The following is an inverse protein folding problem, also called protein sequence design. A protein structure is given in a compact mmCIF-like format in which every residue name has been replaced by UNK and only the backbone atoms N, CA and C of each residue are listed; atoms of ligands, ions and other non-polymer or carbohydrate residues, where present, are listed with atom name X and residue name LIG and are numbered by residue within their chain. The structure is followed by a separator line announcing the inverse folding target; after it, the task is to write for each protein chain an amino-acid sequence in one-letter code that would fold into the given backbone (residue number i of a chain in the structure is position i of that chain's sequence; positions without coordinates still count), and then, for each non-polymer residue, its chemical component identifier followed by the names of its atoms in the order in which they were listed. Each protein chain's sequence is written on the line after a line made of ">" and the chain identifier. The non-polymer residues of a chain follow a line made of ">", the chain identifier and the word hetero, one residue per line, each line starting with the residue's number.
data_IF_855816430713
#
_entry.id   IF_855816430713
#
_cell.length_a   1.000
_cell.length_b   1.000
_cell.length_c   1.000
_cell.angle_alpha   90.00
_cell.angle_beta   90.00
_cell.angle_gamma   90.00
#
_symmetry.space_group_name_H-M   'P 1'
#
loop_
_entity.id
_entity.type
_entity.pdbx_description
1 polymer ?
#
# COMPACT_ATOMS: atom_id res chain seq x y z
N UNK A 1 0.53 -3.45 -5.62
CA UNK A 1 -0.21 -4.27 -6.66
C UNK A 1 -1.14 -5.32 -5.87
N UNK A 2 -0.30 -6.40 -5.06
CA UNK A 2 -1.17 -7.08 -4.01
C UNK A 2 -2.40 -6.65 -3.61
N UNK A 3 -2.80 -5.36 -2.72
CA UNK A 3 -3.84 -4.91 -2.58
C UNK A 3 -5.01 -4.83 -3.58
N UNK A 4 -4.70 -4.23 -4.59
CA UNK A 4 -5.52 -4.20 -5.62
C UNK A 4 -5.99 -5.61 -6.05
N UNK A 5 -5.01 -6.80 -6.55
CA UNK A 5 -5.65 -8.19 -6.65
C UNK A 5 -6.40 -8.40 -6.02
N UNK A 6 -6.19 -8.47 -4.73
CA UNK A 6 -7.16 -8.95 -3.38
C UNK A 6 -8.49 -8.19 -3.72
N UNK A 7 -8.41 -7.10 -3.88
CA UNK A 7 -9.52 -6.17 -4.39
C UNK A 7 -11.00 -6.27 -3.29
N UNK A 8 -11.10 -6.73 -2.23
CA UNK A 8 -12.47 -6.57 -1.34
C UNK A 8 -12.10 -5.71 -0.35
N UNK A 9 -10.63 -5.94 0.04
CA UNK A 9 -10.29 -4.97 1.11
C UNK A 9 -10.68 -2.93 1.11
N UNK A 10 -10.66 -2.62 2.23
CA UNK A 10 -11.10 -1.14 2.91
C UNK A 10 -10.29 -0.60 2.20
N UNK A 11 -9.41 -1.04 1.45
CA UNK A 11 -7.85 -0.25 0.78
C UNK A 11 -7.75 -0.23 -0.58
N UNK A 12 -8.14 -1.46 -0.84
CA UNK A 12 -8.64 -1.85 -2.46
C UNK A 12 -9.75 -0.86 -3.11
N UNK A 13 -10.63 -1.11 -1.82
CA UNK A 13 -12.14 -0.42 -2.29
C UNK A 13 -12.02 0.92 -2.44
N UNK A 14 -11.29 2.05 -1.31
CA UNK A 14 -10.40 3.22 -1.40
C UNK A 14 -9.62 3.58 -2.59
N UNK A 15 -8.73 2.89 -2.54
CA UNK A 15 -8.15 2.82 -4.08
C UNK A 15 -9.06 3.62 -5.44
N UNK A 16 -9.71 2.16 -5.31
CA UNK A 16 -10.70 1.86 -6.54
C UNK A 16 -11.62 3.60 -6.55
N UNK A 17 -11.83 3.92 -5.65
CA UNK A 17 -13.39 4.70 -5.49
C UNK A 17 -12.68 6.04 -5.96
N UNK A 18 -11.07 6.28 -5.51
CA UNK A 18 -10.43 7.21 -6.02
C UNK A 18 -9.45 7.04 -7.17
N UNK A 19 -10.52 5.97 -8.10
CA UNK A 19 -9.52 6.61 -9.53
C UNK A 19 -8.58 5.41 -9.66
N UNK A 20 -8.11 4.52 -8.98
CA UNK A 20 -6.06 4.14 -8.58
C UNK A 20 -6.39 2.39 -9.07
N UNK A 21 -6.89 1.99 -10.13
CA UNK A 21 -6.79 0.37 -10.17
C UNK A 21 -5.99 -0.32 -10.85
N UNK A 22 -6.14 -1.41 -10.57
CA UNK A 22 -5.07 -2.30 -11.31
C UNK A 22 -4.13 -2.33 -12.07
N UNK A 23 -4.95 -1.91 -13.64
CA UNK A 23 -4.84 -1.72 -15.04
C UNK A 23 -3.89 -0.37 -14.57
N UNK A 24 -4.26 0.73 -14.10
CA UNK A 24 -3.54 1.87 -14.19
C UNK A 24 -2.11 1.23 -13.15
N UNK A 25 -2.16 0.39 -12.27
CA UNK A 25 -0.70 0.61 -12.10
C UNK A 25 0.19 0.01 -12.20
N UNK A 26 -0.42 -1.38 -13.09
CA UNK A 26 0.32 -1.67 -14.07
C UNK A 26 1.04 -0.88 -14.86
N UNK A 27 0.43 -0.25 -15.64
CA UNK A 27 0.55 0.52 -16.99
C UNK A 27 1.73 1.91 -16.05
N UNK A 28 1.49 1.98 -15.31
CA UNK A 28 2.66 2.78 -14.58
C UNK A 28 3.62 2.18 -13.98
N UNK A 29 3.87 1.01 -13.71
CA UNK A 29 4.45 0.27 -12.58
C UNK A 29 5.53 -0.08 -14.16
N UNK A 30 4.86 0.12 -15.55
CA UNK A 30 5.77 -0.34 -16.41
C UNK A 30 6.39 0.86 -17.30
N UNK A 31 5.66 2.02 -16.95
CA UNK A 31 6.26 3.33 -17.35
C UNK A 31 7.17 3.87 -16.51
N UNK A 32 7.50 3.73 -15.00
CA UNK A 32 8.61 3.85 -14.27
C UNK A 32 9.71 2.97 -13.94
N UNK A 33 9.49 1.56 -14.25
CA UNK A 33 10.30 0.38 -13.92
C UNK A 33 11.01 0.11 -15.28
N UNK A 34 10.13 0.42 -16.02
CA UNK A 34 10.44 -0.49 -17.82
C UNK A 34 9.74 -1.50 -18.06
N UNK A 35 9.74 -2.76 -19.19
CA UNK A 35 9.49 -4.10 -18.77
C UNK A 35 10.61 -5.24 -18.50
N UNK A 36 10.38 -6.00 -17.85
CA UNK A 36 11.14 -6.92 -17.44
C UNK A 36 11.88 -7.05 -18.93
N UNK A 37 13.53 -7.54 -18.62
CA UNK A 37 14.33 -8.08 -19.83
C UNK A 37 14.07 -9.78 -19.66
N UNK A 38 14.09 -10.25 -20.68
CA UNK A 38 13.34 -11.70 -21.19
C UNK A 38 13.84 -12.73 -20.69
N UNK A 39 15.56 -12.11 -20.63
CA UNK A 39 16.51 -12.81 -19.46
C UNK A 39 16.75 -12.71 -18.41
N UNK A 40 15.75 -12.13 -17.39
CA UNK A 40 15.93 -11.90 -16.11
C UNK A 40 15.23 -13.06 -15.45
N UNK A 41 15.95 -13.64 -15.11
CA UNK A 41 15.20 -14.96 -13.90
C UNK A 41 15.73 -14.44 -12.55
N UNK A 42 14.52 -13.46 -12.07
CA UNK A 42 13.97 -13.81 -10.94
C UNK A 42 13.92 -15.14 -9.76
N UNK A 43 14.97 -15.34 -8.97
CA UNK A 43 14.80 -16.15 -8.03
C UNK A 43 13.31 -17.02 -7.52
N UNK A 44 12.74 -18.26 -7.06
CA UNK A 44 11.43 -18.44 -7.64
C UNK A 44 10.92 -17.77 -6.12
N UNK A 45 11.51 -17.45 -5.32
CA UNK A 45 11.21 -16.54 -4.34
C UNK A 45 11.83 -15.34 -4.07
N UNK A 46 11.89 -14.27 -4.62
CA UNK A 46 12.84 -13.33 -4.41
C UNK A 46 12.43 -12.43 -3.56
N UNK A 47 13.44 -12.02 -2.34
CA UNK A 47 13.27 -11.39 -0.98
C UNK A 47 12.57 -10.09 -1.29
N UNK A 48 11.92 -9.84 -0.48
CA UNK A 48 11.62 -8.32 -0.45
C UNK A 48 12.56 -7.29 -0.31
N UNK A 49 12.13 -6.18 -1.31
CA UNK A 49 13.26 -5.35 -1.20
C UNK A 49 13.58 -4.89 0.11
N UNK A 50 14.54 -3.72 0.38
CA UNK A 50 14.40 -2.60 1.75
C UNK A 50 13.18 -1.83 1.92
N UNK A 51 12.96 -1.15 0.73
CA UNK A 51 11.60 0.02 0.50
C UNK A 51 10.43 -0.75 1.31
N UNK A 52 10.25 -2.15 0.20
CA UNK A 52 9.10 -2.95 0.75
C UNK A 52 9.29 -3.56 2.35
N UNK A 53 10.45 -3.86 3.15
CA UNK A 53 10.54 -3.83 3.72
C UNK A 53 10.56 -2.90 5.10
N UNK A 54 10.72 -1.63 5.32
CA UNK A 54 10.55 -0.54 5.54
C UNK A 54 8.93 -0.26 5.76
N UNK A 55 8.21 -0.82 4.68
CA UNK A 55 7.09 0.14 4.41
C UNK A 55 5.93 -1.00 5.28
N UNK A 56 6.33 -2.58 5.52
CA UNK A 56 5.92 -2.97 6.71
C UNK A 56 6.61 -2.85 7.97
N UNK A 57 7.65 -2.61 8.33
CA UNK A 57 8.20 -1.92 9.86
C UNK A 57 7.04 -0.97 10.04
N UNK A 58 7.12 0.03 9.48
CA UNK A 58 6.33 1.23 9.75
C UNK A 58 4.37 1.21 10.14
N UNK A 59 3.78 -0.21 8.92
CA UNK A 59 2.65 -0.66 9.45
C UNK A 59 2.79 -1.31 10.49
N UNK A 60 3.50 -2.58 10.63
CA UNK A 60 3.91 -2.85 12.16
C UNK A 60 4.20 -1.52 13.49
N UNK A 61 5.09 -0.76 13.18
CA UNK A 61 5.06 0.42 14.25
C UNK A 61 4.04 1.27 14.65
N UNK A 62 3.23 1.69 13.61
CA UNK A 62 1.67 2.74 13.38
C UNK A 62 0.64 1.32 14.19
N UNK A 63 0.81 0.19 14.11
CA UNK A 63 -0.13 -0.17 15.16
C UNK A 63 0.18 -0.60 16.52
N UNK A 64 1.47 -0.81 16.63
CA UNK A 64 1.99 -0.83 17.87
C UNK A 64 1.58 0.37 18.95
N UNK A 65 1.58 1.32 18.14
CA UNK A 65 1.60 2.94 18.73
C UNK A 65 -0.34 3.02 19.25
N UNK A 66 -0.86 2.68 18.19
CA UNK A 66 -2.66 2.57 18.39
C UNK A 66 -3.15 1.97 19.69
N UNK A 67 -2.18 1.40 20.48
CA UNK A 67 -2.31 0.95 21.98
C UNK A 67 -3.15 -0.62 21.85
N UNK A 68 -3.12 -1.20 21.24
CA UNK A 68 -4.01 -2.33 20.22
C UNK A 68 -3.50 -3.49 20.27
N UNK A 69 -3.90 -4.94 20.56
CA UNK A 69 -2.91 -5.83 19.91
C UNK A 69 -3.47 -6.69 19.05
N UNK A 70 -4.21 -6.08 17.80
CA UNK A 70 -4.89 -6.52 16.66
C UNK A 70 -4.42 -6.65 15.93
N UNK A 71 -4.34 -6.89 14.71
CA UNK A 71 -4.32 -7.09 13.26
C UNK A 71 -3.77 -5.87 12.05
N UNK A 72 -2.42 -6.31 11.72
CA UNK A 72 -2.23 -5.49 10.69
C UNK A 72 -2.96 -5.73 9.12
N UNK A 73 -3.72 -4.64 9.19
CA UNK A 73 -4.79 -4.60 7.83
C UNK A 73 -3.80 -4.12 6.76
N UNK A 74 -4.77 -4.28 5.14
CA UNK A 74 -4.13 -3.88 4.36
C UNK A 74 -4.29 -2.39 4.27
N UNK A 75 -4.74 -1.29 4.87
CA UNK A 75 -4.37 0.17 4.76
C UNK A 75 -3.98 0.34 5.98
N UNK A 76 -2.89 -0.89 7.01
CA UNK A 76 -1.43 -0.44 7.39
C UNK A 76 -0.67 -0.45 6.39
N UNK A 77 -0.45 -1.49 5.71
CA UNK A 77 0.15 -2.15 4.45
C UNK A 77 0.23 -0.65 2.92
N UNK A 78 -1.16 -0.41 2.98
CA UNK A 78 -1.15 0.69 1.92
C UNK A 78 -0.55 1.79 2.47
N UNK A 79 -0.91 2.74 3.56
CA UNK A 79 -0.08 3.88 4.69
C UNK A 79 1.12 3.89 4.89
N UNK A 80 1.93 2.15 4.89
CA UNK A 80 3.35 2.10 4.80
C UNK A 80 4.20 2.55 3.49
N UNK A 81 3.55 2.06 2.70
CA UNK A 81 3.77 2.04 1.19
C UNK A 81 4.04 3.48 0.76
N UNK A 82 2.73 4.17 0.91
CA UNK A 82 2.68 5.53 0.91
C UNK A 82 3.84 6.48 1.78
N UNK A 83 4.28 6.43 3.30
CA UNK A 83 5.39 6.73 4.01
C UNK A 83 6.89 6.52 3.19
N UNK A 84 6.43 5.29 2.75
CA UNK A 84 7.77 5.18 1.69
C UNK A 84 8.48 5.74 0.47
N UNK A 85 8.52 7.31 0.81
CA UNK A 85 8.96 8.41 -0.14
C UNK A 85 9.73 8.14 -1.41
N UNK A 86 10.64 7.09 -1.29
CA UNK A 86 11.80 7.29 -2.55
C UNK A 86 10.81 5.81 -3.29
N UNK A 87 10.05 5.03 -2.67
CA UNK A 87 9.96 3.70 -3.51
C UNK A 87 9.26 3.60 -4.88
N UNK A 88 9.14 3.15 -5.39
CA UNK A 88 8.67 2.72 -6.60
C UNK A 88 6.58 2.92 -6.67
N UNK A 89 6.66 2.34 -5.03
CA UNK A 89 4.85 2.03 -4.57
C UNK A 89 4.69 3.46 -4.74
N UNK A 90 5.11 4.22 -3.60
CA UNK A 90 4.77 5.64 -3.36
C UNK A 90 4.63 6.51 -5.03
N UNK A 91 5.91 6.70 -5.83
CA UNK A 91 5.51 7.14 -6.77
C UNK A 91 4.52 6.85 -7.68
N UNK A 92 4.43 5.80 -7.77
CA UNK A 92 2.70 5.62 -8.93
C UNK A 92 1.55 5.49 -8.54
N UNK A 93 1.60 5.64 -6.59
CA UNK A 93 0.39 6.24 -5.90
C UNK A 93 0.42 7.96 -6.28
N UNK A 94 1.30 8.43 -6.12
CA UNK A 94 1.35 9.99 -6.29
C UNK A 94 1.54 10.37 -7.95
N UNK A 95 1.52 9.82 -9.06
CA UNK A 95 1.27 10.03 -10.26
C UNK A 95 -0.33 9.40 -10.86
N UNK A 96 -0.91 8.55 -10.25
CA UNK A 96 -2.24 8.45 -9.88
C UNK A 96 -3.16 9.06 -9.35
N UNK A 97 -2.23 9.75 -8.44
CA UNK A 97 -3.25 10.93 -7.71
C UNK A 97 -3.50 10.75 -6.01
N UNK A 98 -3.27 9.55 -5.35
CA UNK A 98 -2.74 9.50 -4.02
C UNK A 98 -1.70 10.61 -3.73
N UNK A 99 -2.62 11.69 -2.26
CA UNK A 99 -2.10 12.04 -1.44
C UNK A 99 -1.83 12.37 0.02
N UNK A 100 -1.47 13.37 0.51
CA UNK A 100 -1.15 13.68 1.75
C UNK A 100 -2.81 13.15 2.20
N UNK A 101 -3.84 14.28 1.91
CA UNK A 101 -5.35 14.24 2.01
C UNK A 101 -5.92 13.19 1.76
N UNK A 102 -5.83 12.47 1.28
CA UNK A 102 -6.36 10.67 0.82
C UNK A 102 -5.50 9.85 1.60
N UNK A 103 -4.34 10.27 2.25
CA UNK A 103 -3.68 9.31 3.70
C UNK A 103 -4.31 9.94 4.72
N UNK A 104 -4.94 10.73 5.05
CA UNK A 104 -5.44 11.20 6.27
C UNK A 104 -7.10 10.73 6.45
N UNK A 105 -7.84 10.96 4.80
CA UNK A 105 -8.97 9.95 4.98
C UNK A 105 -8.46 8.56 5.22
N UNK A 106 -8.05 7.78 4.91
CA UNK A 106 -7.54 6.31 5.20
C UNK A 106 -7.28 6.37 6.72
N UNK A 107 -6.62 6.98 6.93
CA UNK A 107 -6.16 6.72 8.74
C UNK A 107 -7.63 7.13 9.46
N UNK A 108 -8.33 8.43 9.28
CA UNK A 108 -9.43 8.68 9.71
C UNK A 108 -10.61 7.61 9.85
N UNK A 109 -10.60 6.21 8.54
CA UNK A 109 -11.40 5.47 8.54
C UNK A 109 -11.12 4.34 9.35
N UNK A 110 -9.81 3.85 9.31
CA UNK A 110 -9.09 3.33 9.65
C UNK A 110 -9.42 3.00 11.47
N UNK A 111 -8.89 4.45 12.35
CA UNK A 111 -9.70 4.79 13.89
C UNK A 111 -11.39 4.32 13.82
N UNK A 112 -12.22 5.15 12.53
CA UNK A 112 -13.48 4.12 12.90
C UNK A 112 -13.63 2.64 13.74
N UNK A 113 -13.23 2.09 12.46
CA UNK A 113 -13.19 0.99 12.41
C UNK A 113 -12.74 0.18 13.57
N UNK A 114 -11.65 0.61 14.23
CA UNK A 114 -11.37 0.33 15.78
C UNK A 114 -11.95 0.78 16.90
N UNK A 115 -12.73 1.83 16.67
CA UNK A 115 -13.76 2.66 18.00
C UNK A 115 -14.47 1.51 17.59
N UNK A 116 -15.21 0.90 16.49
CA UNK A 116 -16.40 0.40 16.44
C UNK A 116 -16.16 -1.24 17.03
N UNK A 117 -14.83 -1.90 16.72
CA UNK A 117 -14.96 -2.81 16.90
C UNK A 117 -14.06 -3.24 18.19
N UNK A 118 -13.73 -2.42 19.24
CA UNK A 118 -13.97 -2.25 20.74
C UNK A 118 -14.86 -1.83 21.81
N UNK A 119 -15.92 -2.15 21.07
CA UNK A 119 -17.37 -1.88 21.63
C UNK A 119 -18.02 -3.55 22.05
#
# INVERSE_FOLDING_TARGET
>A
MGILIEGTSPAAKFLRANGITFFKVREETVNLLGKSEMYFFSPEHPPLTEQAQRALDWAVEERLKSGDSGEITTTHILLGTWSEKESAGRRILETLGFNDDKAKEVIESMNRDVALSSR
#
